data_IF_051549272468
#
_entry.id   IF_051549272468
#
_cell.length_a   1.000
_cell.length_b   1.000
_cell.length_c   1.000
_cell.angle_alpha   90.00
_cell.angle_beta   90.00
_cell.angle_gamma   90.00
#
_symmetry.space_group_name_H-M   'P 1'
#
loop_
_entity.id
_entity.type
_entity.pdbx_description
1 polymer ?
#
# COMPACT_ATOMS: atom_id res chain seq x y z
N UNK A 1 -3.52 -4.74 9.39
CA UNK A 1 -2.65 -4.16 10.18
C UNK A 1 -2.68 -2.54 10.08
N UNK A 2 -1.95 -1.69 10.50
CA UNK A 2 -2.31 -0.34 10.60
C UNK A 2 -1.03 -0.25 9.64
N UNK A 3 -1.91 1.43 8.96
CA UNK A 3 -1.17 2.71 8.43
C UNK A 3 -0.34 3.52 9.21
N UNK A 4 0.44 4.55 9.13
CA UNK A 4 1.20 5.23 10.20
C UNK A 4 0.09 6.01 11.06
N UNK A 5 -1.26 6.20 10.54
CA UNK A 5 -2.16 6.92 11.15
C UNK A 5 -3.01 6.30 11.59
N UNK A 6 -2.75 5.33 11.86
CA UNK A 6 -3.77 4.07 12.62
C UNK A 6 -4.80 3.31 11.90
N UNK A 7 -5.27 3.95 10.63
CA UNK A 7 -6.03 3.32 9.62
C UNK A 7 -5.94 2.06 9.80
N UNK A 8 -7.18 1.17 9.58
CA UNK A 8 -6.76 -0.51 9.28
C UNK A 8 -6.53 -0.65 7.55
N UNK A 9 -5.46 -1.06 7.16
CA UNK A 9 -5.28 -1.89 5.88
C UNK A 9 -5.78 -2.84 5.95
N UNK A 10 -6.63 -3.15 4.61
CA UNK A 10 -7.88 -4.04 4.38
C UNK A 10 -7.10 -4.49 2.52
N UNK A 11 -8.07 -5.71 2.39
CA UNK A 11 -7.79 -6.27 1.14
C UNK A 11 -8.42 -5.19 -0.05
N UNK A 12 -7.83 -4.61 -1.19
CA UNK A 12 -8.85 -3.74 -1.98
C UNK A 12 -9.34 -2.25 -1.56
N UNK A 13 -8.21 -2.24 -0.30
CA UNK A 13 -7.85 -0.65 0.11
C UNK A 13 -7.01 0.15 -1.42
N UNK A 14 -7.75 0.97 -1.18
CA UNK A 14 -6.68 1.98 -2.00
C UNK A 14 -5.42 2.88 -1.50
N UNK A 15 -4.48 2.84 -1.53
CA UNK A 15 -2.99 3.23 -0.83
C UNK A 15 -2.07 3.98 -1.42
N UNK A 16 -1.70 4.88 -0.98
CA UNK A 16 -0.84 5.52 -1.32
C UNK A 16 0.93 5.01 -0.70
N UNK A 17 1.83 4.30 -1.59
CA UNK A 17 3.08 3.57 -0.89
C UNK A 17 4.16 4.14 -1.39
N UNK A 18 5.18 4.25 -0.52
CA UNK A 18 6.57 4.86 -0.95
C UNK A 18 7.65 3.79 -1.57
N UNK A 19 7.66 3.68 -2.79
CA UNK A 19 8.31 2.52 -2.98
C UNK A 19 10.18 3.19 -2.78
N UNK A 20 10.79 2.07 -2.84
CA UNK A 20 12.60 2.12 -2.27
C UNK A 20 12.96 2.19 -3.86
N UNK A 21 12.97 1.42 -4.72
CA UNK A 21 13.13 1.42 -5.68
C UNK A 21 13.16 2.74 -6.64
N UNK A 22 12.48 3.42 -6.56
CA UNK A 22 12.44 4.67 -7.24
C UNK A 22 12.48 6.22 -6.42
N UNK A 23 12.49 5.59 -5.25
CA UNK A 23 12.14 6.40 -4.19
C UNK A 23 11.03 7.64 -4.19
N UNK A 24 9.85 7.34 -5.13
CA UNK A 24 8.37 8.04 -5.09
C UNK A 24 7.21 7.20 -4.58
N UNK A 25 6.54 8.23 -4.55
CA UNK A 25 5.28 7.67 -3.84
C UNK A 25 4.26 7.23 -4.92
N UNK A 26 3.64 6.07 -5.11
CA UNK A 26 2.60 5.63 -6.13
C UNK A 26 1.31 5.31 -5.26
N UNK A 27 0.47 5.20 -5.98
CA UNK A 27 -0.89 5.00 -5.59
C UNK A 27 -0.95 3.53 -6.19
N UNK A 28 -1.59 3.12 -5.08
CA UNK A 28 -2.00 1.45 -5.63
C UNK A 28 -3.50 0.81 -4.95
N UNK A 29 -3.58 -0.16 -5.11
CA UNK A 29 -4.79 -1.19 -4.34
C UNK A 29 -3.74 -2.69 -3.65
N UNK A 30 -4.28 -2.67 -2.02
CA UNK A 30 -4.12 -3.54 -1.81
C UNK A 30 -4.68 -5.35 -2.15
N UNK A 31 -3.95 -6.05 -3.10
CA UNK A 31 -3.78 -6.96 -3.88
C UNK A 31 -3.75 -8.22 -2.54
N UNK A 32 -2.82 -8.33 -1.88
CA UNK A 32 -2.87 -9.59 -0.66
C UNK A 32 -1.88 -8.89 0.71
N UNK A 33 -2.29 -9.31 1.83
CA UNK A 33 -1.92 -9.20 2.97
C UNK A 33 -1.47 -10.42 4.09
N UNK A 34 0.16 -10.44 4.11
CA UNK A 34 0.50 -12.28 4.41
C UNK A 34 1.31 -11.77 6.01
N UNK A 35 1.33 -12.51 6.45
CA UNK A 35 2.11 -12.88 7.88
C UNK A 35 3.47 -11.83 7.79
N UNK A 36 3.36 -10.41 7.77
CA UNK A 36 4.57 -9.44 7.87
C UNK A 36 4.44 -8.73 6.60
N UNK A 37 3.69 -9.03 5.30
CA UNK A 37 3.86 -8.36 4.23
C UNK A 37 2.21 -7.85 3.53
N UNK A 38 2.75 -6.50 2.35
CA UNK A 38 1.60 -6.41 2.09
C UNK A 38 2.18 -6.56 0.56
N UNK A 39 1.15 -6.54 -0.36
CA UNK A 39 1.40 -6.91 -1.89
C UNK A 39 -0.11 -5.51 -2.46
N UNK A 40 0.94 -4.71 -2.84
CA UNK A 40 0.02 -3.07 -3.30
C UNK A 40 0.16 -3.46 -4.88
N UNK A 41 -0.75 -3.81 -5.93
CA UNK A 41 -1.20 -3.32 -7.33
C UNK A 41 -0.81 -1.90 -7.66
N UNK A 42 0.52 -1.51 -8.12
CA UNK A 42 0.52 0.13 -8.28
C UNK A 42 -0.33 0.09 -9.71
N UNK A 43 -0.97 1.51 -9.59
CA UNK A 43 -1.42 1.51 -11.35
C UNK A 43 -0.14 2.25 -12.16
N UNK A 44 1.24 2.70 -11.46
CA UNK A 44 2.23 2.76 -12.85
C UNK A 44 2.91 1.69 -13.05
N UNK A 45 2.54 1.48 -14.40
CA UNK A 45 3.32 0.46 -15.34
C UNK A 45 3.21 -1.11 -14.87
N UNK A 46 2.24 -1.21 -14.60
CA UNK A 46 1.25 -2.48 -13.99
C UNK A 46 1.74 -3.69 -13.43
N UNK A 47 2.95 -2.99 -11.99
CA UNK A 47 3.35 -2.85 -11.20
C UNK A 47 3.27 -4.30 -10.08
N UNK A 48 3.35 -5.25 -9.68
CA UNK A 48 3.22 -5.81 -7.71
C UNK A 48 4.68 -5.29 -7.17
N UNK A 49 3.97 -4.92 -5.49
CA UNK A 49 5.32 -4.86 -5.21
C UNK A 49 4.85 -5.34 -3.87
N UNK A 50 5.65 -5.96 -3.41
CA UNK A 50 5.78 -6.41 -1.85
C UNK A 50 6.57 -5.48 -0.95
N UNK A 51 6.02 -5.11 0.24
CA UNK A 51 6.49 -4.18 1.35
C UNK A 51 5.86 -4.63 2.84
N UNK A 52 6.89 -4.85 3.53
CA UNK A 52 7.36 -5.52 4.60
C UNK A 52 6.99 -4.06 5.96
N UNK A 53 7.74 -2.97 5.45
CA UNK A 53 7.24 -2.05 6.33
C UNK A 53 6.45 -1.12 6.04
N UNK A 54 5.03 -1.35 7.05
CA UNK A 54 3.77 -0.73 7.11
C UNK A 54 3.88 0.87 7.26
N UNK A 55 4.63 1.37 7.29
CA UNK A 55 5.04 2.86 7.76
C UNK A 55 5.15 3.38 6.45
N UNK A 56 5.38 3.12 5.56
CA UNK A 56 5.47 3.42 3.91
C UNK A 56 3.81 3.36 3.24
N UNK A 57 3.14 2.88 3.67
CA UNK A 57 1.55 2.37 3.22
C UNK A 57 0.88 3.31 4.11
N UNK A 58 0.11 4.07 3.24
CA UNK A 58 -0.70 5.58 3.84
C UNK A 58 -2.33 4.75 2.87
N UNK A 59 -3.30 4.79 3.86
CA UNK A 59 -4.88 4.52 3.28
C UNK A 59 -5.16 6.17 2.62
N UNK A 60 -5.50 5.77 1.34
CA UNK A 60 -6.50 6.43 1.22
C UNK A 60 -8.29 6.54 1.05
N UNK A 61 -8.68 7.60 1.87
CA UNK A 61 -9.83 7.32 2.12
C UNK A 61 -11.00 7.36 1.17
N UNK A 62 -11.96 6.35 0.87
CA UNK A 62 -12.92 6.35 -0.34
C UNK A 62 -13.65 7.72 0.21
N UNK A 63 -13.98 8.39 -0.88
CA UNK A 63 -14.84 9.86 -0.83
C UNK A 63 -16.00 9.30 -0.45
N UNK A 64 -16.77 10.16 0.20
CA UNK A 64 -18.10 9.93 0.52
C UNK A 64 -18.64 10.92 -0.26
#
# INVERSE_FOLDING_TARGET
MKDPKGNQISISDRVKVLWNFDNKIHSGEIATINDGFVNVNVNVSSGHMSIKDNKKITKIPDKL
#
